data_IF_189046415884
#
_entry.id   IF_189046415884
#
_cell.length_a   1.000
_cell.length_b   1.000
_cell.length_c   1.000
_cell.angle_alpha   90.00
_cell.angle_beta   90.00
_cell.angle_gamma   90.00
#
_symmetry.space_group_name_H-M   'P 1'
#
loop_
_entity.id
_entity.type
_entity.pdbx_description
1 polymer ?
#
# COMPACT_ATOMS: atom_id res chain seq x y z
N UNK A 1 -5.61 -7.72 -8.48
CA UNK A 1 -5.67 -6.44 -9.70
C UNK A 1 -4.28 -6.23 -10.10
N UNK A 2 -3.68 -6.15 -11.00
CA UNK A 2 -2.33 -5.82 -11.73
C UNK A 2 -2.05 -4.17 -11.18
N UNK A 3 -1.14 -3.67 -11.02
CA UNK A 3 -1.08 -2.36 -11.01
C UNK A 3 -0.50 -1.47 -12.91
N UNK A 4 -1.31 -0.43 -12.48
CA UNK A 4 -1.06 0.10 -14.10
C UNK A 4 0.33 0.60 -13.86
N UNK A 5 1.36 0.24 -14.73
CA UNK A 5 2.44 0.76 -14.73
C UNK A 5 2.32 2.19 -15.53
N UNK A 6 3.09 3.18 -14.94
CA UNK A 6 3.57 4.13 -16.12
C UNK A 6 3.84 3.32 -17.35
N UNK A 7 3.14 4.68 -18.81
CA UNK A 7 3.80 4.35 -20.11
C UNK A 7 5.44 4.53 -20.06
N UNK A 8 6.26 4.05 -20.99
CA UNK A 8 7.43 4.85 -21.55
C UNK A 8 7.60 5.99 -21.83
N UNK A 9 6.69 6.84 -22.38
CA UNK A 9 7.30 8.30 -22.96
C UNK A 9 6.80 9.01 -21.86
N UNK A 10 5.35 8.80 -20.86
CA UNK A 10 5.41 9.41 -19.67
C UNK A 10 6.50 9.45 -18.26
N UNK A 11 7.74 8.33 -18.85
CA UNK A 11 8.53 8.37 -17.85
C UNK A 11 10.12 9.30 -18.11
N UNK A 12 9.65 9.20 -19.47
CA UNK A 12 10.85 9.93 -20.03
C UNK A 12 10.54 11.50 -20.04
N UNK A 13 9.68 12.02 -19.90
CA UNK A 13 8.98 13.13 -19.93
C UNK A 13 8.96 13.93 -18.50
N UNK A 14 8.51 13.10 -17.55
CA UNK A 14 9.23 13.02 -16.16
C UNK A 14 10.75 13.17 -15.51
N UNK A 15 11.09 12.32 -16.84
CA UNK A 15 12.58 12.34 -16.33
C UNK A 15 13.36 13.86 -16.92
N UNK A 16 12.68 14.17 -17.69
CA UNK A 16 13.27 15.86 -18.57
C UNK A 16 12.60 16.72 -17.86
N UNK A 17 11.59 16.79 -17.20
CA UNK A 17 10.94 17.29 -16.10
C UNK A 17 11.36 17.92 -14.82
N UNK A 18 12.23 16.38 -14.47
CA UNK A 18 13.13 16.03 -13.38
C UNK A 18 14.44 17.47 -13.85
N UNK A 19 14.70 17.22 -14.63
CA UNK A 19 16.34 17.73 -14.96
C UNK A 19 17.12 16.74 -13.97
N UNK A 20 16.99 15.32 -14.10
CA UNK A 20 18.16 14.49 -13.79
C UNK A 20 18.07 14.73 -11.91
N UNK A 21 17.21 15.48 -11.47
CA UNK A 21 17.14 15.92 -9.78
C UNK A 21 15.75 14.97 -9.47
N UNK A 22 15.82 13.97 -8.04
CA UNK A 22 14.57 13.93 -7.68
C UNK A 22 13.68 15.19 -7.36
N UNK A 23 12.64 14.80 -7.64
CA UNK A 23 11.20 15.63 -7.78
C UNK A 23 10.28 15.14 -6.29
N UNK A 24 10.53 13.94 -5.25
CA UNK A 24 10.46 14.22 -4.12
C UNK A 24 10.02 15.06 -3.04
N UNK A 25 9.18 15.49 -2.81
CA UNK A 25 8.75 16.80 -1.95
C UNK A 25 7.72 15.86 -0.60
N UNK A 26 8.13 17.23 0.56
CA UNK A 26 7.37 16.84 1.78
C UNK A 26 7.34 15.48 2.57
N UNK A 27 6.58 15.13 3.79
CA UNK A 27 6.74 14.28 4.92
C UNK A 27 6.41 13.22 4.57
N UNK A 28 5.46 12.71 3.21
CA UNK A 28 4.82 11.79 2.69
C UNK A 28 6.48 10.86 1.92
N UNK A 29 7.73 11.40 1.67
CA UNK A 29 9.13 11.10 1.18
C UNK A 29 9.91 11.16 2.34
N UNK A 30 9.47 11.53 3.71
CA UNK A 30 10.34 11.19 5.41
C UNK A 30 10.76 12.62 4.91
N UNK A 31 10.88 13.61 3.97
CA UNK A 31 11.58 14.89 4.01
C UNK A 31 10.55 15.97 4.96
N UNK A 32 11.53 17.57 5.58
CA UNK A 32 10.16 18.24 6.23
C UNK A 32 9.13 18.74 5.36
N UNK A 33 7.88 19.05 5.79
CA UNK A 33 7.17 19.91 4.81
C UNK A 33 7.81 20.87 3.57
N UNK A 34 7.00 20.85 2.37
CA UNK A 34 7.84 21.36 1.98
C UNK A 34 8.93 21.25 1.14
N UNK A 35 10.28 20.55 1.92
CA UNK A 35 11.37 20.37 1.63
C UNK A 35 11.37 19.50 0.49
N UNK A 36 11.88 19.93 -0.71
CA UNK A 36 12.07 19.15 -2.16
C UNK A 36 13.55 18.25 -1.89
N UNK A 37 13.48 16.96 -1.93
CA UNK A 37 14.83 16.60 -2.12
C UNK A 37 16.14 16.63 -3.12
N UNK A 38 15.98 17.22 -3.78
CA UNK A 38 16.87 17.69 -5.04
C UNK A 38 17.97 16.67 -5.62
N UNK A 39 18.31 15.98 -4.93
CA UNK A 39 19.12 14.54 -5.43
C UNK A 39 19.46 14.20 -6.36
N UNK A 40 20.93 14.19 -6.93
CA UNK A 40 20.88 13.54 -8.38
C UNK A 40 20.24 12.16 -8.41
N UNK A 41 19.67 11.96 -9.69
CA UNK A 41 19.35 10.67 -10.04
C UNK A 41 20.47 9.40 -10.69
N UNK A 42 21.57 9.95 -11.09
CA UNK A 42 22.32 9.36 -11.41
C UNK A 42 22.82 7.85 -11.53
N UNK A 43 22.55 8.22 -9.73
CA UNK A 43 22.67 6.18 -9.20
C UNK A 43 21.99 5.39 -9.43
N UNK A 44 19.94 6.36 -9.90
CA UNK A 44 18.92 5.25 -9.99
C UNK A 44 18.08 6.17 -10.51
N UNK A 45 16.72 6.13 -10.68
CA UNK A 45 15.55 6.54 -10.96
C UNK A 45 14.48 5.65 -10.64
N UNK A 46 13.19 5.93 -9.79
CA UNK A 46 12.49 5.31 -9.56
C UNK A 46 11.19 6.27 -9.72
N UNK A 47 10.35 5.85 -10.52
CA UNK A 47 8.65 6.15 -11.10
C UNK A 47 7.83 6.66 -10.00
N UNK A 48 7.74 7.30 -9.27
CA UNK A 48 6.54 7.39 -8.31
C UNK A 48 5.54 7.62 -9.03
N UNK A 49 4.26 6.73 -8.27
CA UNK A 49 2.92 7.60 -8.27
C UNK A 49 2.51 8.54 -6.91
N UNK A 50 2.53 9.69 -7.01
CA UNK A 50 2.12 10.31 -6.18
C UNK A 50 0.84 10.72 -5.29
N UNK A 51 -0.16 10.17 -5.69
CA UNK A 51 -1.23 9.31 -5.49
C UNK A 51 -1.00 8.35 -5.93
N UNK A 52 -1.15 6.74 -5.05
CA UNK A 52 -1.78 5.18 -5.22
C UNK A 52 -2.27 5.58 -6.28
N UNK A 53 -2.27 4.45 -7.24
CA UNK A 53 -2.72 3.71 -8.12
C UNK A 53 -4.14 2.80 -7.55
N UNK A 54 -3.42 2.14 -6.50
CA UNK A 54 -5.33 1.67 -5.94
C UNK A 54 -6.40 2.99 -5.42
N UNK A 55 -5.70 4.03 -5.60
CA UNK A 55 -6.85 5.14 -5.41
C UNK A 55 -7.03 6.00 -6.28
N UNK A 56 -6.31 6.44 -6.78
CA UNK A 56 -6.55 7.08 -8.03
C UNK A 56 -6.94 6.55 -9.85
N UNK A 57 -5.91 5.48 -9.61
CA UNK A 57 -5.69 5.13 -10.83
C UNK A 57 -5.66 5.92 -12.18
N UNK A 58 -5.13 6.87 -11.43
CA UNK A 58 -4.32 8.10 -12.78
C UNK A 58 -2.36 7.56 -13.07
N UNK A 59 -2.32 7.42 -14.15
CA UNK A 59 -0.86 7.71 -14.96
C UNK A 59 -0.81 8.91 -15.57
N UNK A 60 -1.18 9.48 -15.14
CA UNK A 60 -1.15 10.93 -16.25
C UNK A 60 0.20 11.33 -15.69
N UNK A 61 1.31 11.99 -16.41
CA UNK A 61 2.16 12.62 -16.45
C UNK A 61 2.56 13.65 -15.11
N UNK A 62 0.78 14.10 -14.39
CA UNK A 62 1.06 15.18 -13.09
C UNK A 62 1.17 14.15 -12.20
N UNK A 63 0.67 13.04 -12.00
CA UNK A 63 1.10 11.85 -10.92
C UNK A 63 2.59 11.31 -10.90
N UNK A 64 2.91 11.00 -12.03
CA UNK A 64 4.17 10.51 -12.16
C UNK A 64 5.67 11.20 -12.13
N UNK A 65 6.21 10.86 -10.53
CA UNK A 65 7.11 11.60 -10.28
C UNK A 65 8.49 10.69 -10.51
N UNK A 66 9.37 11.66 -10.77
CA UNK A 66 11.25 11.15 -10.85
C UNK A 66 11.51 11.16 -9.21
N UNK A 67 11.64 9.76 -8.62
CA UNK A 67 12.41 9.89 -7.32
C UNK A 67 14.13 8.78 -7.09
N UNK A 68 14.30 9.41 -6.39
CA UNK A 68 15.82 8.61 -5.65
C UNK A 68 14.96 7.23 -4.80
N UNK A 69 15.45 6.07 -5.09
CA UNK A 69 15.51 5.02 -4.51
C UNK A 69 15.29 5.04 -3.04
N UNK A 70 15.66 5.61 -2.33
CA UNK A 70 16.06 6.53 -0.94
C UNK A 70 14.48 6.44 -0.38
N UNK A 71 13.99 7.87 -1.68
CA UNK A 71 12.63 8.42 -1.44
C UNK A 71 11.54 8.02 -1.49
N UNK A 72 11.23 6.81 -2.44
CA UNK A 72 10.48 5.92 -2.96
C UNK A 72 10.44 5.19 -1.77
N UNK A 73 11.84 4.37 -1.66
CA UNK A 73 12.02 3.11 -0.79
C UNK A 73 11.03 3.88 0.83
N UNK A 74 10.92 5.05 1.42
CA UNK A 74 10.57 5.59 2.34
C UNK A 74 9.23 5.51 2.18
N UNK A 75 8.58 6.34 1.25
CA UNK A 75 7.31 6.27 0.55
C UNK A 75 6.34 4.99 0.85
N UNK A 76 7.30 3.98 0.17
CA UNK A 76 6.55 2.88 -0.07
C UNK A 76 6.25 2.24 1.12
N UNK A 77 7.51 2.37 2.01
CA UNK A 77 7.45 1.63 3.59
C UNK A 77 6.13 1.98 4.55
N UNK A 78 6.43 3.30 4.45
CA UNK A 78 5.87 4.09 5.85
C UNK A 78 4.69 4.93 5.19
N UNK A 79 4.00 5.10 3.90
CA UNK A 79 3.01 5.53 3.62
C UNK A 79 1.85 4.73 2.48
N UNK A 80 2.36 3.85 1.56
CA UNK A 80 1.80 3.24 0.80
C UNK A 80 1.42 2.32 1.42
N UNK A 81 2.09 1.11 2.09
CA UNK A 81 1.85 0.01 2.11
C UNK A 81 0.74 0.07 3.30
N UNK A 82 0.69 0.63 4.52
CA UNK A 82 -0.22 1.25 5.55
C UNK A 82 -1.53 1.52 4.85
N UNK A 83 -1.37 2.48 3.91
CA UNK A 83 -2.17 2.92 3.54
C UNK A 83 -3.16 1.99 2.98
N UNK A 84 -2.83 1.40 1.68
CA UNK A 84 -3.03 0.10 0.98
C UNK A 84 -3.76 -0.62 1.81
N UNK A 85 -3.22 -1.38 2.72
CA UNK A 85 -3.52 -2.06 3.53
C UNK A 85 -5.00 -2.06 4.73
N UNK A 86 -4.95 -0.51 4.92
CA UNK A 86 -5.86 0.03 5.49
C UNK A 86 -7.34 0.28 4.04
N UNK A 87 -7.51 0.45 3.26
CA UNK A 87 -8.27 0.97 2.25
C UNK A 87 -9.00 -0.89 1.94
N UNK A 88 -7.98 -1.84 2.03
CA UNK A 88 -8.72 -3.18 1.62
C UNK A 88 -9.42 -3.44 3.37
N UNK A 89 -8.85 -3.00 4.05
CA UNK A 89 -9.69 -3.76 5.55
C UNK A 89 -11.15 -2.77 5.45
N UNK A 90 -10.97 -1.82 5.07
CA UNK A 90 -12.01 -0.65 5.06
C UNK A 90 -13.14 -1.34 4.10
N UNK A 91 -12.70 -1.91 2.73
CA UNK A 91 -13.45 -2.51 2.24
C UNK A 91 -14.17 -3.91 2.34
N UNK A 92 -13.11 -4.67 2.55
CA UNK A 92 -13.58 -6.05 3.76
C UNK A 92 -14.52 -5.63 4.53
N UNK A 93 -14.62 -4.36 5.25
CA UNK A 93 -15.59 -4.20 6.40
C UNK A 93 -17.07 -3.80 5.73
N UNK A 94 -16.90 -2.92 4.75
CA UNK A 94 -18.02 -2.53 3.43
C UNK A 94 -18.68 -4.02 3.20
N UNK A 95 -18.04 -4.48 2.51
CA UNK A 95 -18.77 -5.77 1.79
C UNK A 95 -19.39 -6.86 3.53
N UNK A 96 -18.88 -6.80 4.53
CA UNK A 96 -19.61 -7.53 5.35
C UNK A 96 -18.51 -8.65 5.51
N UNK A 97 -17.56 -8.80 5.07
CA UNK A 97 -15.89 -9.51 5.22
C UNK A 97 -15.09 -9.27 6.71
N UNK A 98 -16.13 -10.27 7.64
CA UNK A 98 -15.55 -9.97 8.85
C UNK A 98 -14.68 -11.49 9.36
N UNK A 99 -13.45 -11.75 9.97
CA UNK A 99 -13.56 -12.62 10.74
C UNK A 99 -14.36 -12.77 12.02
N UNK A 100 -15.24 -14.05 12.21
CA UNK A 100 -16.17 -14.01 13.63
C UNK A 100 -15.17 -13.31 14.68
N UNK A 101 -15.83 -12.35 15.57
CA UNK A 101 -15.35 -12.15 16.52
C UNK A 101 -15.62 -12.72 17.19
N UNK A 102 -14.70 -13.96 18.28
CA UNK A 102 -15.05 -14.57 19.63
C UNK A 102 -14.34 -15.78 19.62
N UNK A 103 -14.30 -16.86 20.38
CA UNK A 103 -14.02 -18.39 20.76
C UNK A 103 -15.29 -19.07 19.85
N UNK A 104 -15.08 -19.82 18.94
CA UNK A 104 -15.91 -20.74 18.53
C UNK A 104 -16.91 -21.38 19.70
N UNK A 105 -18.22 -21.13 19.57
CA UNK A 105 -19.29 -21.49 20.42
C UNK A 105 -18.75 -22.99 21.38
N UNK A 106 -18.69 -23.01 22.40
CA UNK A 106 -18.67 -24.46 23.10
C UNK A 106 -19.60 -25.40 22.36
N UNK A 107 -19.07 -26.85 22.19
CA UNK A 107 -20.04 -27.33 21.09
C UNK A 107 -20.13 -27.83 20.14
N UNK A 108 -19.65 -25.88 19.39
CA UNK A 108 -19.64 -25.86 18.10
C UNK A 108 -18.47 -26.70 17.12
N UNK A 109 -18.93 -26.96 15.53
CA UNK A 109 -18.09 -27.95 14.67
C UNK A 109 -16.41 -27.06 14.68
N UNK A 110 -16.61 -25.87 15.04
CA UNK A 110 -15.28 -24.89 15.15
C UNK A 110 -14.26 -24.72 16.51
N UNK A 111 -15.28 -25.25 17.17
CA UNK A 111 -14.39 -25.28 18.82
C UNK A 111 -13.50 -26.60 18.99
N UNK A 112 -13.78 -27.58 18.19
CA UNK A 112 -12.88 -28.76 18.06
C UNK A 112 -13.14 -29.51 19.40
N UNK A 113 -14.43 -29.58 20.30
CA UNK A 113 -14.79 -29.88 21.03
C UNK A 113 -16.37 -30.38 21.13
N UNK A 114 -16.82 -31.65 21.51
CA UNK A 114 -17.84 -32.93 21.13
C UNK A 114 -19.12 -32.33 22.59
N UNK A 115 -19.69 -32.38 22.91
CA UNK A 115 -21.00 -32.36 24.06
C UNK A 115 -21.72 -33.82 23.59
N UNK A 116 -21.52 -34.99 24.31
CA UNK A 116 -22.21 -36.00 23.82
C UNK A 116 -23.26 -35.95 24.75
N UNK A 117 -24.27 -36.80 24.60
CA UNK A 117 -25.84 -36.69 25.36
C UNK A 117 -25.49 -36.79 27.05
N UNK A 118 -24.51 -37.65 27.76
CA UNK A 118 -24.53 -37.39 28.81
C UNK A 118 -23.80 -35.77 29.40
N UNK A 119 -23.74 -35.60 28.30
CA UNK A 119 -23.29 -34.11 28.83
C UNK A 119 -21.08 -33.62 28.97
N UNK A 120 -20.96 -34.70 28.77
CA UNK A 120 -18.98 -35.13 28.51
C UNK A 120 -18.84 -34.18 27.19
N UNK A 121 -17.69 -33.45 27.14
CA UNK A 121 -16.91 -32.57 26.65
C UNK A 121 -15.70 -33.64 26.09
N UNK A 122 -15.55 -33.69 24.83
CA UNK A 122 -14.40 -34.30 24.34
C UNK A 122 -13.77 -33.78 23.38
N UNK A 123 -12.35 -33.60 22.91
CA UNK A 123 -11.94 -33.58 21.94
C UNK A 123 -12.40 -34.26 20.67
N UNK A 124 -12.96 -33.70 19.37
CA UNK A 124 -13.67 -33.87 18.53
C UNK A 124 -12.48 -35.26 17.88
#
# INVERSE_FOLDING_TARGET
>A
MSRREFTKPTKREALHRSKGKCEAVGTWYGLPAGQRCGRDLAYGVEFDHIDLDANSKDNSLANCAAVCPACHRFKTTRHDIPLAAKTVRQQDKNHGIRTRKGPAIPGSRASGWKRKMNGEMVRR
#
